data_IF_064816912288
#
_entry.id   IF_064816912288
#
_cell.length_a   1.000
_cell.length_b   1.000
_cell.length_c   1.000
_cell.angle_alpha   90.00
_cell.angle_beta   90.00
_cell.angle_gamma   90.00
#
_symmetry.space_group_name_H-M   'P 1'
#
loop_
_entity.id
_entity.type
_entity.pdbx_description
1 polymer ?
#
# COMPACT_ATOMS: atom_id res chain seq x y z
N UNK A 1 13.50 -19.48 -2.16
CA UNK A 1 12.54 -18.37 -1.90
C UNK A 1 12.37 -18.18 -3.28
N UNK A 2 10.40 -18.11 -3.53
CA UNK A 2 10.51 -17.91 -4.93
C UNK A 2 11.14 -16.09 -5.56
N UNK A 3 11.18 -16.54 -6.36
CA UNK A 3 11.91 -15.27 -6.97
C UNK A 3 10.90 -13.98 -7.41
N UNK A 4 9.20 -14.58 -7.21
CA UNK A 4 8.57 -13.86 -8.02
C UNK A 4 8.52 -12.36 -7.60
N UNK A 5 7.83 -11.42 -8.28
CA UNK A 5 7.75 -10.11 -7.94
C UNK A 5 6.12 -10.52 -7.18
N UNK A 6 5.97 -9.35 -6.47
CA UNK A 6 4.77 -9.17 -5.91
C UNK A 6 3.94 -8.18 -6.80
N UNK A 7 2.58 -8.92 -6.98
CA UNK A 7 1.58 -7.77 -7.62
C UNK A 7 0.55 -7.57 -6.49
N UNK A 8 0.35 -6.19 -5.56
CA UNK A 8 -0.64 -5.81 -5.03
C UNK A 8 -1.62 -5.25 -5.70
N UNK A 9 -2.65 -5.55 -5.72
CA UNK A 9 -3.76 -4.96 -6.59
C UNK A 9 -4.85 -4.28 -5.48
N UNK A 10 -5.90 -2.91 -5.95
CA UNK A 10 -6.32 -2.41 -5.13
C UNK A 10 -8.14 -2.67 -5.28
N UNK A 11 -8.59 -3.16 -4.32
CA UNK A 11 -10.35 -4.09 -4.14
C UNK A 11 -10.81 -2.68 -3.14
N UNK A 12 -11.77 -2.69 -4.29
CA UNK A 12 -12.93 -2.12 -3.24
C UNK A 12 -14.02 -2.58 -2.70
N UNK A 13 -14.10 -4.37 -3.50
CA UNK A 13 -15.74 -4.74 -3.16
C UNK A 13 -15.32 -6.49 -3.26
N UNK A 14 -15.86 -7.74 -3.53
CA UNK A 14 -15.79 -8.81 -3.65
C UNK A 14 -15.05 -9.34 -4.94
N UNK A 15 -16.18 -8.45 -5.81
CA UNK A 15 -15.99 -8.52 -7.39
C UNK A 15 -14.44 -8.46 -7.83
N UNK A 16 -14.04 -6.86 -7.19
CA UNK A 16 -12.82 -6.55 -7.58
C UNK A 16 -11.78 -7.57 -6.90
N UNK A 17 -12.18 -8.28 -5.91
CA UNK A 17 -11.03 -9.04 -4.84
C UNK A 17 -10.77 -10.18 -5.92
N UNK A 18 -12.24 -10.65 -6.11
CA UNK A 18 -12.30 -11.71 -7.10
C UNK A 18 -11.95 -12.12 -7.81
N UNK A 19 -12.13 -11.27 -9.16
CA UNK A 19 -11.22 -10.85 -10.02
C UNK A 19 -9.46 -10.30 -10.07
N UNK A 20 -9.14 -9.86 -9.28
CA UNK A 20 -7.78 -9.47 -8.85
C UNK A 20 -6.63 -11.20 -8.68
N UNK A 21 -7.90 -11.90 -8.07
CA UNK A 21 -7.08 -12.93 -7.35
C UNK A 21 -6.96 -13.63 -8.81
N UNK A 22 -8.10 -14.41 -9.45
CA UNK A 22 -8.46 -14.74 -10.58
C UNK A 22 -7.10 -14.43 -11.73
N UNK A 23 -6.90 -12.99 -11.60
CA UNK A 23 -5.96 -12.44 -12.56
C UNK A 23 -4.31 -12.52 -12.05
N UNK A 24 -3.96 -13.11 -11.25
CA UNK A 24 -2.89 -13.58 -10.78
C UNK A 24 -2.48 -12.61 -9.20
N UNK A 25 -3.20 -11.81 -8.71
CA UNK A 25 -2.75 -10.99 -7.94
C UNK A 25 -2.06 -11.80 -6.66
N UNK A 26 -0.83 -11.55 -5.95
CA UNK A 26 -0.07 -12.07 -5.01
C UNK A 26 -0.69 -11.48 -3.53
N UNK A 27 -1.29 -10.28 -3.57
CA UNK A 27 -2.02 -9.60 -2.42
C UNK A 27 -3.07 -8.85 -2.73
N UNK A 28 -4.04 -8.09 -1.81
CA UNK A 28 -5.00 -7.51 -1.97
C UNK A 28 -4.89 -6.07 -1.14
N UNK A 29 -4.50 -5.08 -1.48
CA UNK A 29 -5.22 -3.90 -0.80
C UNK A 29 -6.81 -3.23 -0.73
N UNK A 30 -7.24 -3.04 0.53
CA UNK A 30 -8.63 -2.98 0.64
C UNK A 30 -8.90 -1.28 1.14
N UNK A 31 -9.95 -1.13 0.44
CA UNK A 31 -9.96 0.38 0.75
C UNK A 31 -11.24 0.87 0.37
N UNK A 32 -11.85 2.42 0.09
CA UNK A 32 -13.27 2.77 0.06
C UNK A 32 -12.48 4.15 -0.54
N UNK A 33 -13.80 4.74 -1.11
CA UNK A 33 -13.67 5.99 -1.78
C UNK A 33 -12.47 6.17 -2.51
N UNK A 34 -12.49 6.07 -3.71
CA UNK A 34 -11.31 6.34 -4.56
C UNK A 34 -11.21 7.75 -4.55
N UNK A 35 -12.03 8.65 -4.29
CA UNK A 35 -12.13 10.12 -4.56
C UNK A 35 -11.33 10.98 -3.31
N UNK A 36 -11.41 10.46 -2.34
CA UNK A 36 -10.34 10.79 -1.36
C UNK A 36 -9.02 9.79 -1.00
N UNK A 37 -8.32 9.35 -2.24
CA UNK A 37 -7.41 8.85 -2.79
C UNK A 37 -7.55 7.11 -1.29
N UNK A 38 -8.60 6.48 -1.22
CA UNK A 38 -9.00 5.76 -0.67
C UNK A 38 -8.99 5.37 1.08
N UNK A 39 -10.14 5.58 1.60
CA UNK A 39 -10.54 5.23 2.96
C UNK A 39 -10.67 3.88 3.77
N UNK A 40 -10.65 3.91 4.84
CA UNK A 40 -11.05 2.26 5.40
C UNK A 40 -12.23 1.84 5.05
N UNK A 41 -11.98 0.96 4.42
CA UNK A 41 -13.64 0.26 4.26
C UNK A 41 -14.66 -0.10 5.42
N UNK A 42 -16.11 -0.45 5.21
CA UNK A 42 -16.26 -1.11 6.18
C UNK A 42 -16.27 -2.49 6.50
N UNK A 43 -16.54 -2.67 7.99
CA UNK A 43 -15.91 -4.19 8.48
C UNK A 43 -16.89 -5.11 7.36
N UNK A 44 -17.68 -4.88 7.01
CA UNK A 44 -18.51 -6.07 6.43
C UNK A 44 -17.82 -5.89 5.36
N UNK A 45 -17.59 -5.26 4.66
CA UNK A 45 -16.54 -5.24 3.06
C UNK A 45 -15.41 -5.88 3.12
N UNK A 46 -14.56 -6.03 4.56
CA UNK A 46 -13.55 -6.48 4.85
C UNK A 46 -14.12 -7.92 5.25
N UNK A 47 -14.92 -8.27 5.93
CA UNK A 47 -15.62 -9.38 5.73
C UNK A 47 -16.08 -10.69 4.80
N UNK A 48 -16.74 -9.59 3.70
CA UNK A 48 -17.30 -10.69 2.75
C UNK A 48 -15.86 -10.76 1.24
N UNK A 49 -15.24 -9.78 1.61
CA UNK A 49 -14.01 -10.03 0.82
C UNK A 49 -12.68 -11.22 1.18
N UNK A 50 -12.85 -11.61 2.56
CA UNK A 50 -11.84 -12.51 3.28
C UNK A 50 -12.71 -13.36 3.20
N UNK A 51 -14.18 -13.74 3.14
CA UNK A 51 -14.59 -14.98 3.04
C UNK A 51 -14.80 -15.45 1.00
N UNK A 52 -14.40 -14.56 1.02
CA UNK A 52 -14.15 -14.51 -0.75
C UNK A 52 -12.69 -15.11 -1.62
N UNK A 53 -11.80 -14.77 -0.96
CA UNK A 53 -10.27 -14.57 -1.96
C UNK A 53 -9.60 -15.53 -0.67
N UNK A 54 -8.69 -16.25 -0.90
CA UNK A 54 -7.12 -17.11 -0.43
C UNK A 54 -6.23 -16.39 -0.25
N UNK A 55 -5.93 -14.97 -1.06
CA UNK A 55 -4.81 -14.77 -0.67
C UNK A 55 -4.55 -12.64 0.43
N UNK A 56 -3.04 -13.17 0.59
CA UNK A 56 -3.27 -11.89 1.79
C UNK A 56 -4.01 -10.53 1.79
N UNK A 57 -4.86 -10.18 2.56
CA UNK A 57 -5.05 -8.91 2.61
C UNK A 57 -4.54 -7.76 3.54
N UNK A 58 -4.17 -6.72 2.50
CA UNK A 58 -3.87 -4.98 3.37
C UNK A 58 -4.97 -4.11 3.68
N UNK A 59 -5.29 -4.20 4.66
CA UNK A 59 -6.54 -3.09 5.06
C UNK A 59 -6.55 -1.43 5.39
N UNK A 60 -6.88 -1.18 5.19
CA UNK A 60 -6.29 0.98 4.88
C UNK A 60 -7.05 1.17 6.37
N UNK A 61 -5.89 1.94 7.15
CA UNK A 61 -6.51 2.60 8.41
C UNK A 61 -6.53 4.22 8.02
N UNK A 62 -7.42 4.84 7.11
CA UNK A 62 -7.33 6.37 7.16
C UNK A 62 -8.73 6.95 6.90
N UNK A 63 -8.82 7.78 7.51
CA UNK A 63 -10.57 7.86 8.29
C UNK A 63 -10.90 9.29 6.92
N UNK A 64 -10.31 10.32 6.56
CA UNK A 64 -10.26 11.49 6.24
C UNK A 64 -9.23 11.62 4.84
N UNK A 65 -9.96 12.41 3.84
CA UNK A 65 -8.67 12.77 2.49
C UNK A 65 -7.90 13.51 3.50
N UNK A 66 -6.87 13.66 2.97
CA UNK A 66 -5.05 13.97 3.14
C UNK A 66 -4.21 12.91 4.25
N UNK A 67 -3.10 13.77 4.51
CA UNK A 67 -2.44 12.95 5.74
C UNK A 67 -2.50 12.85 6.92
N UNK A 68 -3.22 13.97 7.69
CA UNK A 68 -3.47 13.92 8.88
C UNK A 68 -4.36 13.01 9.55
N UNK A 69 -3.79 12.38 10.68
CA UNK A 69 -4.19 11.47 11.57
C UNK A 69 -5.74 11.30 12.08
N UNK A 70 -5.79 13.17 12.44
CA UNK A 70 -7.11 13.42 12.52
C UNK A 70 -8.09 12.93 14.19
N UNK A 71 -9.14 11.98 14.11
CA UNK A 71 -9.34 11.39 15.28
C UNK A 71 -8.83 10.33 15.46
N UNK A 72 -7.33 10.00 15.74
CA UNK A 72 -6.41 8.82 16.38
C UNK A 72 -7.29 7.86 16.84
N UNK A 73 -7.88 8.29 18.05
CA UNK A 73 -9.14 7.79 18.97
C UNK A 73 -10.05 6.32 17.80
N UNK A 74 -10.63 7.05 16.88
CA UNK A 74 -11.25 6.53 15.83
C UNK A 74 -10.74 5.34 15.40
N UNK A 75 -9.29 5.92 14.52
CA UNK A 75 -8.42 4.66 13.75
C UNK A 75 -8.41 3.66 15.09
N UNK A 76 -7.55 3.83 15.92
CA UNK A 76 -7.44 2.70 17.33
C UNK A 76 -8.63 2.18 17.13
N UNK A 77 -10.28 2.56 17.19
CA UNK A 77 -11.13 1.62 17.27
C UNK A 77 -11.30 0.97 16.11
N UNK A 78 -11.18 1.45 14.79
CA UNK A 78 -11.58 0.65 13.38
C UNK A 78 -10.30 -0.16 13.11
N UNK A 79 -9.25 0.03 13.91
CA UNK A 79 -7.90 -0.85 14.13
C UNK A 79 -8.08 -1.73 14.67
N UNK A 80 -8.66 -2.47 16.18
CA UNK A 80 -9.41 -3.11 17.13
C UNK A 80 -10.35 -3.90 16.31
N UNK A 81 -11.38 -3.36 16.14
CA UNK A 81 -12.62 -3.99 15.13
C UNK A 81 -12.58 -4.48 13.70
N UNK A 82 -11.15 -4.09 12.87
CA UNK A 82 -10.75 -5.07 11.47
C UNK A 82 -10.00 -6.22 12.25
N UNK A 83 -9.23 -6.45 13.66
CA UNK A 83 -8.32 -7.20 13.83
C UNK A 83 -9.39 -8.44 14.66
N UNK A 84 -10.48 -7.65 15.36
CA UNK A 84 -11.34 -8.85 15.49
C UNK A 84 -11.86 -9.56 14.60
N UNK A 85 -12.30 -8.99 13.51
CA UNK A 85 -12.95 -9.54 12.38
C UNK A 85 -11.90 -10.69 11.65
N UNK A 86 -10.56 -10.54 11.81
CA UNK A 86 -9.70 -10.89 10.95
C UNK A 86 -8.11 -10.71 10.41
N UNK A 87 -8.39 -9.31 10.34
CA UNK A 87 -7.14 -8.42 10.00
C UNK A 87 -5.77 -8.97 10.20
N UNK A 88 -4.93 -9.00 9.52
CA UNK A 88 -3.61 -9.32 10.17
C UNK A 88 -2.40 -8.72 9.16
N UNK A 89 -3.10 -7.50 8.27
CA UNK A 89 -1.85 -6.97 7.56
C UNK A 89 -2.89 -5.23 7.54
N UNK A 90 -2.03 -4.39 7.48
CA UNK A 90 -2.60 -2.91 7.54
C UNK A 90 -2.24 -2.06 6.24
N UNK A 91 -2.54 -0.64 6.48
CA UNK A 91 -2.09 0.10 5.86
C UNK A 91 -2.46 1.55 5.83
N UNK A 92 -1.39 2.28 6.57
CA UNK A 92 -1.38 3.31 6.81
C UNK A 92 -0.56 4.81 6.64
N UNK A 93 -0.86 5.58 7.28
CA UNK A 93 0.64 6.73 7.14
C UNK A 93 -0.07 8.53 7.60
N UNK A 94 0.63 8.74 8.38
CA UNK A 94 0.13 10.26 8.89
C UNK A 94 1.19 11.28 9.20
N UNK A 95 1.20 12.12 8.40
CA UNK A 95 2.02 13.20 8.45
C UNK A 95 1.08 14.66 9.62
N UNK A 96 2.39 15.37 10.24
CA UNK A 96 2.11 16.45 11.40
C UNK A 96 2.23 17.55 10.03
N UNK A 97 1.81 18.70 10.57
CA UNK A 97 1.49 20.16 9.58
C UNK A 97 3.05 20.37 9.01
N UNK A 98 4.15 19.94 9.71
CA UNK A 98 5.53 20.36 8.65
C UNK A 98 5.99 19.50 7.95
N UNK A 99 4.76 18.14 7.75
CA UNK A 99 5.48 17.13 6.62
C UNK A 99 6.26 16.43 7.26
N UNK A 100 5.76 16.14 8.69
CA UNK A 100 7.17 14.76 8.95
C UNK A 100 6.44 13.38 9.47
N UNK A 101 6.45 12.36 9.98
CA UNK A 101 5.80 11.53 10.35
C UNK A 101 4.97 11.67 11.63
N UNK A 102 3.64 11.76 11.85
CA UNK A 102 2.87 11.71 12.85
C UNK A 102 3.32 10.68 13.83
N UNK A 103 4.49 10.44 14.61
CA UNK A 103 4.94 9.23 15.19
C UNK A 103 3.69 8.81 16.36
N UNK A 104 3.71 10.03 17.37
CA UNK A 104 2.10 9.84 18.03
C UNK A 104 1.14 8.91 17.67
N UNK A 105 0.40 9.55 16.46
CA UNK A 105 -0.44 9.01 15.82
C UNK A 105 -0.21 7.85 15.16
N UNK A 106 0.56 7.27 14.33
CA UNK A 106 1.37 5.96 14.02
C UNK A 106 1.57 4.99 15.53
N UNK A 107 2.33 5.46 16.20
CA UNK A 107 2.43 4.28 17.61
C UNK A 107 1.37 4.14 18.54
N UNK A 108 0.42 5.10 18.29
CA UNK A 108 -0.66 4.45 18.91
C UNK A 108 -2.01 4.03 18.15
N UNK A 109 -1.84 3.39 16.84
CA UNK A 109 -2.43 3.19 15.83
C UNK A 109 -1.56 1.44 15.84
N UNK A 110 -0.21 1.16 15.95
CA UNK A 110 0.65 0.00 15.54
C UNK A 110 0.56 -0.82 17.17
N UNK A 111 0.79 0.10 18.04
CA UNK A 111 0.18 -0.33 19.63
C UNK A 111 -1.26 -1.29 19.70
N UNK A 112 -2.38 -0.95 18.91
CA UNK A 112 -3.56 -2.06 18.36
C UNK A 112 -3.28 -2.64 17.44
N UNK A 113 -2.12 -2.70 16.71
CA UNK A 113 -2.03 -4.02 15.62
C UNK A 113 -1.52 -4.89 15.84
N UNK A 114 -1.02 -5.20 17.21
CA UNK A 114 -0.21 -6.00 18.39
C UNK A 114 0.87 -7.06 16.72
N UNK A 115 1.82 -6.32 16.82
CA UNK A 115 2.39 -6.94 15.90
C UNK A 115 2.51 -7.58 14.62
N UNK A 116 1.33 -7.28 13.90
CA UNK A 116 0.52 -7.16 12.71
C UNK A 116 1.32 -6.58 11.84
N UNK A 117 1.96 -6.67 10.58
CA UNK A 117 2.74 -6.54 9.40
C UNK A 117 1.34 -4.98 8.79
N UNK A 118 2.30 -4.09 8.31
CA UNK A 118 1.83 -2.94 7.72
C UNK A 118 2.55 -2.13 6.98
N UNK A 119 1.94 -1.47 5.81
CA UNK A 119 2.88 -1.06 5.13
C UNK A 119 2.47 1.05 5.35
N UNK A 120 3.33 2.00 5.59
CA UNK A 120 3.56 2.97 5.16
C UNK A 120 3.56 3.20 3.49
N UNK A 121 1.82 4.18 3.76
CA UNK A 121 1.67 4.22 2.17
C UNK A 121 1.70 5.52 1.96
N UNK A 122 1.56 6.17 1.03
CA UNK A 122 1.86 7.37 -0.24
C UNK A 122 2.32 8.80 0.57
N UNK A 123 1.65 8.74 2.08
CA UNK A 123 2.30 9.93 2.82
C UNK A 123 3.92 10.10 2.60
N UNK A 124 4.57 9.11 2.40
CA UNK A 124 5.94 9.25 2.16
C UNK A 124 6.52 10.45 1.12
N UNK A 125 5.64 10.06 0.19
CA UNK A 125 5.53 11.05 -1.08
C UNK A 125 5.19 12.37 -1.16
N UNK A 126 5.14 12.52 0.34
CA UNK A 126 4.54 14.05 0.31
C UNK A 126 5.17 14.77 1.88
N UNK A 127 5.97 13.64 2.58
CA UNK A 127 7.14 14.07 3.66
C UNK A 127 7.82 15.10 3.26
N UNK A 128 8.27 16.08 3.80
CA UNK A 128 9.19 17.16 3.78
C UNK A 128 10.97 16.90 3.72
N UNK A 129 10.97 15.66 4.54
CA UNK A 129 12.56 14.97 4.24
C UNK A 129 11.98 13.35 4.10
N UNK A 130 12.26 12.59 3.08
CA UNK A 130 12.10 11.25 2.72
C UNK A 130 12.95 10.60 3.58
N UNK A 131 14.32 10.99 3.54
CA UNK A 131 15.47 9.88 4.31
C UNK A 131 14.80 10.23 5.83
N UNK A 132 14.70 11.25 6.41
CA UNK A 132 14.60 11.42 7.69
C UNK A 132 12.88 10.88 8.20
N UNK A 133 12.23 10.83 7.31
CA UNK A 133 10.48 10.22 7.70
C UNK A 133 10.77 8.31 7.63
N UNK A 134 11.62 7.66 6.80
CA UNK A 134 12.19 6.86 6.85
C UNK A 134 13.00 5.84 7.62
N UNK A 135 14.10 7.20 8.02
CA UNK A 135 14.39 6.85 9.46
C UNK A 135 13.59 7.37 10.85
N UNK A 136 12.68 7.69 10.81
CA UNK A 136 12.20 7.79 12.35
C UNK A 136 10.91 6.86 12.01
N UNK A 137 10.53 6.27 11.29
CA UNK A 137 9.68 5.24 11.21
C UNK A 137 10.55 4.06 11.31
N UNK A 138 11.85 3.75 10.90
CA UNK A 138 12.20 2.84 11.11
C UNK A 138 12.47 2.34 12.62
N UNK A 139 12.41 0.85 12.95
CA UNK A 139 11.78 -0.33 14.69
C UNK A 139 10.61 0.02 14.47
N UNK A 140 9.57 0.82 14.16
CA UNK A 140 8.32 0.35 14.87
C UNK A 140 7.97 -0.61 14.67
N UNK A 141 6.87 -1.57 15.40
CA UNK A 141 6.35 -2.78 15.09
C UNK A 141 5.90 -3.39 13.96
N UNK A 142 5.79 -4.21 13.09
CA UNK A 142 5.21 -4.68 12.23
C UNK A 142 5.78 -3.87 10.66
N UNK A 143 6.02 -2.82 10.69
CA UNK A 143 6.43 -1.87 9.27
C UNK A 143 7.30 -3.01 8.34
N UNK A 144 7.19 -3.85 7.34
CA UNK A 144 7.80 -4.16 6.29
C UNK A 144 7.60 -3.43 4.70
N UNK A 145 6.52 -2.42 4.90
CA UNK A 145 6.69 -1.87 3.48
C UNK A 145 6.63 -0.64 3.49
N UNK A 146 7.23 -0.07 2.39
CA UNK A 146 6.88 1.64 2.43
C UNK A 146 6.11 1.62 0.57
N UNK A 147 4.93 2.13 0.81
CA UNK A 147 4.11 2.13 -0.90
C UNK A 147 4.54 3.94 -1.16
N UNK A 148 5.26 3.86 -2.12
CA UNK A 148 5.49 5.07 -2.66
C UNK A 148 5.54 4.80 -4.23
N UNK A 149 5.75 6.45 -4.93
CA UNK A 149 5.58 6.03 -5.96
C UNK A 149 7.16 7.36 -6.88
N UNK A 150 7.93 7.46 -5.32
CA UNK A 150 8.90 8.29 -5.50
C UNK A 150 8.68 9.71 -5.58
N UNK A 151 7.71 9.90 -5.65
CA UNK A 151 7.39 11.54 -5.95
C UNK A 151 5.80 11.94 -5.83
N UNK A 152 5.28 13.05 -5.13
CA UNK A 152 3.78 13.53 -4.87
C UNK A 152 3.35 13.12 -6.32
N UNK A 153 3.57 13.86 -7.64
CA UNK A 153 3.46 13.77 -8.73
C UNK A 153 3.27 12.21 -9.00
N UNK A 154 3.55 11.51 -8.90
CA UNK A 154 3.77 10.01 -9.47
C UNK A 154 5.04 8.95 -10.12
N UNK A 155 4.84 7.69 -10.15
CA UNK A 155 6.27 7.08 -10.93
C UNK A 155 7.11 7.83 -11.67
N UNK A 156 6.14 8.30 -12.86
CA UNK A 156 7.04 9.04 -13.94
C UNK A 156 8.17 9.85 -12.92
N UNK A 157 7.79 10.91 -12.60
CA UNK A 157 8.50 12.05 -11.67
C UNK A 157 9.68 11.25 -10.87
N UNK A 158 9.31 10.51 -10.15
CA UNK A 158 9.79 9.79 -9.00
C UNK A 158 10.78 8.67 -9.29
N UNK A 159 10.95 8.34 -10.31
CA UNK A 159 11.63 7.04 -10.55
C UNK A 159 13.05 6.97 -10.37
N UNK A 160 13.58 8.29 -10.85
CA UNK A 160 15.05 8.25 -10.53
C UNK A 160 15.31 8.54 -8.71
N UNK A 161 14.23 8.69 -8.11
CA UNK A 161 14.36 8.61 -6.52
C UNK A 161 13.87 7.45 -6.10
N UNK A 162 12.88 6.76 -6.77
CA UNK A 162 12.94 5.09 -6.33
C UNK A 162 13.93 4.33 -6.44
N UNK A 163 14.81 4.70 -8.29
CA UNK A 163 16.20 3.80 -7.85
C UNK A 163 17.33 3.93 -7.30
N UNK A 164 17.74 5.18 -6.61
CA UNK A 164 18.20 6.03 -5.52
C UNK A 164 17.92 4.75 -4.07
N UNK A 165 16.85 4.92 -3.79
CA UNK A 165 16.32 4.36 -2.50
C UNK A 165 16.60 3.09 -2.46
N UNK A 166 16.58 2.07 -4.05
CA UNK A 166 16.77 0.84 -3.91
C UNK A 166 17.83 0.83 -3.36
N UNK A 167 18.75 1.37 -4.61
CA UNK A 167 20.82 1.11 -4.11
C UNK A 167 21.03 1.29 -2.68
N UNK A 168 20.00 1.87 -2.07
CA UNK A 168 20.83 2.43 -0.37
C UNK A 168 19.65 0.73 0.31
N UNK A 169 19.09 0.02 0.31
CA UNK A 169 18.59 -1.47 1.08
C UNK A 169 19.79 -1.41 1.88
N UNK A 170 19.41 -2.03 3.07
CA UNK A 170 20.01 -2.21 4.35
C UNK A 170 20.71 -1.15 4.57
N UNK A 171 20.48 -0.01 4.40
CA UNK A 171 21.14 1.66 5.30
C UNK A 171 19.93 1.75 6.37
N UNK A 172 20.01 2.52 7.35
CA UNK A 172 19.15 2.85 8.33
C UNK A 172 17.67 3.26 7.89
N UNK A 173 16.81 3.37 7.59
CA UNK A 173 15.41 3.51 7.19
C UNK A 173 15.32 2.81 5.88
N UNK A 174 15.86 1.79 5.32
CA UNK A 174 15.86 1.48 3.83
C UNK A 174 15.96 -0.10 4.10
N UNK A 175 15.54 -0.90 5.49
CA UNK A 175 15.53 -1.90 5.40
C UNK A 175 13.52 -3.02 5.02
N UNK A 176 12.75 -1.64 5.04
CA UNK A 176 11.32 -2.49 4.43
C UNK A 176 11.47 -2.29 3.20
N UNK A 177 10.41 -3.44 2.83
CA UNK A 177 9.78 -3.51 0.94
C UNK A 177 9.94 -1.81 0.66
N UNK A 178 10.23 -1.91 -0.68
CA UNK A 178 9.86 -0.53 -1.60
C UNK A 178 8.38 -1.12 -2.42
N UNK A 179 7.57 -0.88 -2.46
CA UNK A 179 6.39 -1.15 -2.97
C UNK A 179 5.84 -0.20 -3.73
N UNK A 180 6.52 -0.19 -5.28
CA UNK A 180 6.15 0.78 -6.25
C UNK A 180 5.07 1.09 -6.92
N UNK A 181 3.98 2.04 -6.45
CA UNK A 181 2.60 2.59 -6.59
C UNK A 181 2.12 3.94 -6.60
N UNK A 182 1.08 4.23 -7.31
CA UNK A 182 0.78 6.00 -7.66
C UNK A 182 1.22 6.28 -9.76
N UNK A 183 0.48 5.84 -10.18
CA UNK A 183 0.59 5.96 -11.26
C UNK A 183 2.19 5.51 -11.87
N UNK A 184 1.95 3.92 -11.75
CA UNK A 184 2.84 3.12 -12.49
C UNK A 184 1.99 2.66 -13.52
N UNK A 185 2.90 2.70 -15.01
CA UNK A 185 3.11 1.63 -15.80
C UNK A 185 3.92 0.47 -16.11
N UNK A 186 3.65 0.21 -17.13
CA UNK A 186 4.20 -0.99 -17.31
C UNK A 186 5.87 -1.02 -17.88
N UNK A 187 6.23 0.23 -18.73
CA UNK A 187 7.52 0.61 -19.30
C UNK A 187 8.55 1.23 -18.08
N UNK A 188 7.51 1.57 -17.11
CA UNK A 188 8.51 2.04 -15.61
C UNK A 188 9.21 0.53 -14.71
N UNK A 189 8.38 -0.63 -15.71
CA UNK A 189 9.12 -1.82 -14.93
C UNK A 189 10.51 -3.08 -15.34
N UNK A 190 10.88 -1.89 -16.29
CA UNK A 190 12.50 -2.72 -16.86
C UNK A 190 13.46 -1.49 -15.87
N UNK A 191 13.23 -0.72 -15.90
CA UNK A 191 13.72 0.49 -14.66
C UNK A 191 14.03 -0.31 -12.99
N UNK A 192 13.13 -0.42 -12.61
CA UNK A 192 12.30 -0.86 -11.29
C UNK A 192 13.21 -1.93 -11.01
N UNK A 193 13.07 -2.89 -12.07
CA UNK A 193 13.83 -4.57 -11.81
C UNK A 193 14.70 -4.82 -11.98
N UNK A 194 15.87 -3.89 -12.41
CA UNK A 194 16.90 -3.53 -13.00
C UNK A 194 17.51 -3.19 -11.46
N UNK A 195 16.82 -2.13 -10.91
CA UNK A 195 17.29 -1.41 -9.79
C UNK A 195 17.48 -2.65 -8.27
N UNK A 196 16.50 -3.94 -8.82
CA UNK A 196 16.13 -4.68 -7.74
C UNK A 196 14.83 -4.35 -6.88
N UNK A 197 13.98 -3.60 -7.75
CA UNK A 197 12.54 -3.77 -7.17
C UNK A 197 11.78 -4.61 -7.66
N UNK A 198 11.07 -5.30 -6.35
CA UNK A 198 10.32 -6.86 -6.99
C UNK A 198 9.21 -6.26 -6.45
N UNK A 199 8.29 -5.48 -6.00
CA UNK A 199 7.07 -5.45 -5.33
C UNK A 199 6.21 -4.04 -6.22
N UNK A 200 5.12 -4.41 -6.45
CA UNK A 200 4.43 -3.54 -7.50
C UNK A 200 2.68 -3.46 -7.10
N UNK A 201 2.02 -2.21 -7.20
CA UNK A 201 1.02 -1.73 -6.49
C UNK A 201 0.43 -1.33 -7.70
N UNK A 202 -1.10 -1.72 -8.10
CA UNK A 202 -2.32 -0.89 -9.01
C UNK A 202 -3.17 -1.03 -8.44
N UNK A 203 -3.98 0.07 -9.09
CA UNK A 203 -5.31 0.45 -8.82
C UNK A 203 -5.98 0.67 -10.05
N UNK A 204 -5.46 1.81 -10.79
CA UNK A 204 -6.41 2.20 -11.53
C UNK A 204 -5.85 1.58 -13.20
N UNK A 205 -4.74 0.92 -13.24
CA UNK A 205 -4.13 -0.30 -14.26
C UNK A 205 -4.72 -1.43 -14.45
N UNK A 206 -5.86 -1.61 -13.01
CA UNK A 206 -6.42 -3.08 -13.07
C UNK A 206 -8.09 -3.13 -13.58
N UNK A 207 -7.91 -1.42 -14.27
CA UNK A 207 -9.29 -0.97 -14.51
C UNK A 207 -9.83 -0.59 -15.83
N UNK A 208 -9.81 -1.28 -16.92
CA UNK A 208 -9.79 -0.45 -18.13
C UNK A 208 -10.78 0.34 -18.19
N UNK A 209 -11.83 0.82 -17.26
CA UNK A 209 -12.60 1.96 -17.77
C UNK A 209 -11.88 3.08 -16.51
N UNK A 210 -11.37 2.86 -16.18
CA UNK A 210 -10.51 4.05 -14.61
C UNK A 210 -11.15 3.21 -13.14
N UNK A 211 -11.80 4.31 -12.09
CA UNK A 211 -11.61 3.99 -11.26
C UNK A 211 -13.62 4.13 -11.20
N UNK A 212 -14.28 4.54 -12.62
CA UNK A 212 -15.72 3.94 -12.53
C UNK A 212 -15.99 2.54 -12.83
N UNK A 213 -15.27 2.09 -13.15
CA UNK A 213 -15.52 0.61 -13.41
C UNK A 213 -14.90 -0.44 -12.81
N UNK A 214 -14.54 -1.59 -12.72
CA UNK A 214 -14.51 -2.72 -12.05
C UNK A 214 -13.11 -3.22 -12.18
N UNK A 215 -12.73 -3.94 -11.17
CA UNK A 215 -11.04 -4.68 -11.73
C UNK A 215 -11.45 -5.86 -12.42
N UNK A 216 -10.34 -6.00 -13.46
CA UNK A 216 -10.16 -7.45 -14.60
C UNK A 216 -9.48 -8.08 -14.33
N UNK A 217 -9.88 -9.52 -14.10
CA UNK A 217 -8.92 -10.25 -14.10
C UNK A 217 -8.11 -10.65 -15.65
N UNK A 218 -8.55 -10.27 -16.33
CA UNK A 218 -7.42 -9.79 -18.01
C UNK A 218 -6.58 -9.04 -17.78
N UNK A 219 -6.91 -7.44 -17.37
CA UNK A 219 -6.32 -6.28 -16.88
C UNK A 219 -5.02 -6.64 -15.81
N UNK A 220 -4.98 -7.26 -14.67
CA UNK A 220 -3.95 -7.98 -13.94
C UNK A 220 -3.46 -9.01 -14.25
N UNK A 221 -3.97 -10.14 -15.01
CA UNK A 221 -3.02 -11.01 -15.73
C UNK A 221 -2.09 -10.47 -16.42
N UNK A 222 -2.20 -9.26 -17.40
CA UNK A 222 -1.76 -8.84 -18.07
C UNK A 222 -0.18 -8.31 -17.33
N UNK A 223 -0.09 -7.53 -16.28
CA UNK A 223 0.97 -7.78 -15.47
C UNK A 223 1.33 -8.44 -15.14
N UNK A 224 0.46 -8.95 -14.59
CA UNK A 224 1.04 -10.86 -13.99
C UNK A 224 2.14 -11.78 -14.93
N UNK A 225 1.85 -11.34 -16.41
CA UNK A 225 2.48 -11.98 -17.26
C UNK A 225 3.93 -11.12 -17.52
N UNK A 226 3.88 -10.00 -17.32
CA UNK A 226 4.98 -8.96 -17.62
C UNK A 226 5.77 -9.29 -16.52
N UNK A 227 6.07 -9.71 -15.32
CA UNK A 227 6.17 -9.71 -14.09
C UNK A 227 6.65 -10.96 -13.70
N UNK A 228 6.32 -12.51 -14.40
CA UNK A 228 6.84 -13.44 -14.91
C UNK A 228 7.96 -13.46 -15.79
N UNK A 229 8.02 -12.66 -16.70
CA UNK A 229 9.25 -12.83 -18.05
C UNK A 229 10.33 -12.77 -17.23
#
# INVERSE_FOLDING_TARGET
MSNRALLEVIALDVEDAVAAQAGGADRLELVTDMAADGLTPPRETFAAIRAAVDIPLRVMLRRTDGFAAGRVDLLVAQARELRAEGAREFVLGFLNPDGEPDLAAVEAVVAELGGCHWTFHRAIDRAADRDQARKALAGLPGLDTFLTAGSAAGVDEGLPVLVAEAARRGEPGYGARILVGGGLALDHLPALREAGINAFHIGGAARPTGWSGPVTATAVAEWRTVLDA
#
